data_IF_858302905420
#
_entry.id   IF_858302905420
#
_cell.length_a   1.000
_cell.length_b   1.000
_cell.length_c   1.000
_cell.angle_alpha   90.00
_cell.angle_beta   90.00
_cell.angle_gamma   90.00
#
_symmetry.space_group_name_H-M   'P 1'
#
loop_
_entity.id
_entity.type
_entity.pdbx_description
1 polymer ?
#
# COMPACT_ATOMS: atom_id res chain seq x y z
N UNK A 1 -26.21 7.95 -14.43
CA UNK A 1 -25.14 7.16 -14.12
C UNK A 1 -25.38 6.79 -12.50
N UNK A 2 -24.89 5.50 -11.92
CA UNK A 2 -24.75 5.05 -10.79
C UNK A 2 -23.26 5.43 -10.27
N UNK A 3 -23.55 6.04 -9.06
CA UNK A 3 -22.32 6.22 -7.91
C UNK A 3 -21.23 5.30 -8.05
N UNK A 4 -20.19 5.68 -8.49
CA UNK A 4 -18.90 4.38 -8.51
C UNK A 4 -18.78 3.79 -6.83
N UNK A 5 -18.60 3.09 -6.75
CA UNK A 5 -18.79 1.97 -5.53
C UNK A 5 -17.16 2.31 -4.78
N UNK A 6 -16.95 2.75 -4.52
CA UNK A 6 -15.34 3.21 -3.70
C UNK A 6 -15.32 3.02 -2.38
N UNK A 7 -13.86 2.06 -2.07
CA UNK A 7 -13.22 1.57 -0.81
C UNK A 7 -12.20 1.98 -0.48
N UNK A 8 -12.18 3.20 0.64
CA UNK A 8 -11.54 3.97 1.41
C UNK A 8 -10.54 3.02 2.35
N UNK A 9 -9.27 3.04 2.69
CA UNK A 9 -8.62 2.89 3.98
C UNK A 9 -7.43 3.56 4.10
N UNK A 10 -7.03 3.32 5.73
CA UNK A 10 -5.74 4.27 5.22
C UNK A 10 -4.90 3.24 5.96
N UNK A 11 -3.60 2.82 5.46
CA UNK A 11 -2.46 2.39 5.57
C UNK A 11 -1.18 2.71 6.12
N UNK A 12 -0.21 2.48 7.17
CA UNK A 12 1.39 3.06 7.68
C UNK A 12 2.11 1.69 7.23
N UNK A 13 2.91 2.50 6.53
CA UNK A 13 4.37 1.22 6.26
C UNK A 13 5.52 1.97 6.73
N UNK A 14 6.52 1.06 6.88
CA UNK A 14 7.86 1.15 7.94
C UNK A 14 8.46 0.20 7.38
N UNK A 15 10.20 0.47 6.67
CA UNK A 15 10.72 -0.13 6.24
C UNK A 15 12.55 0.43 6.41
N UNK A 16 13.29 -0.32 5.74
CA UNK A 16 14.77 0.29 6.19
C UNK A 16 15.40 0.08 4.73
N UNK A 17 15.71 1.23 3.79
CA UNK A 17 15.74 1.72 2.87
C UNK A 17 17.24 1.48 2.61
N UNK A 18 18.00 1.21 1.55
CA UNK A 18 19.59 0.96 1.22
C UNK A 18 19.80 1.66 -0.23
N UNK A 19 21.04 2.76 0.01
CA UNK A 19 21.27 3.01 -1.11
C UNK A 19 21.50 2.30 -2.79
N UNK A 20 20.85 3.34 -3.96
CA UNK A 20 21.15 2.34 -5.09
C UNK A 20 22.53 3.53 -5.00
N UNK A 21 23.61 2.52 -5.71
CA UNK A 21 24.66 3.84 -6.62
C UNK A 21 25.08 4.21 -5.55
N UNK A 22 26.11 5.65 -5.82
CA UNK A 22 26.20 6.72 -5.07
C UNK A 22 24.97 7.87 -3.83
N UNK A 23 24.11 7.01 -4.15
CA UNK A 23 22.75 7.74 -3.69
C UNK A 23 22.86 8.11 -2.04
N UNK A 24 21.56 8.62 -1.65
CA UNK A 24 21.51 8.42 0.34
C UNK A 24 21.89 7.92 0.83
N UNK A 25 22.18 8.20 2.06
CA UNK A 25 23.15 7.43 2.90
C UNK A 25 21.33 6.24 3.64
N UNK A 26 21.74 4.73 3.37
CA UNK A 26 20.67 3.78 4.16
C UNK A 26 19.78 4.83 5.71
N UNK A 27 18.23 4.72 5.61
CA UNK A 27 17.63 5.13 6.60
C UNK A 27 16.00 4.54 6.66
N UNK A 28 15.71 4.52 8.20
CA UNK A 28 14.14 3.83 7.88
C UNK A 28 13.55 5.06 7.37
N UNK A 29 12.34 4.94 6.24
CA UNK A 29 11.53 5.15 5.41
C UNK A 29 10.26 4.80 6.17
N UNK A 30 9.41 5.86 6.37
CA UNK A 30 8.21 5.87 7.24
C UNK A 30 7.16 6.38 6.24
N UNK A 31 6.10 5.70 6.21
CA UNK A 31 4.75 6.06 5.44
C UNK A 31 3.71 5.95 6.07
N UNK A 32 3.07 7.27 6.70
CA UNK A 32 2.53 7.43 7.49
C UNK A 32 0.82 8.10 7.13
N UNK A 33 -0.52 7.19 7.33
CA UNK A 33 -1.81 7.68 7.25
C UNK A 33 -1.78 7.63 5.48
N UNK A 34 -1.55 6.80 4.64
CA UNK A 34 -1.36 6.54 3.58
C UNK A 34 -3.03 6.31 3.00
N UNK A 35 -3.95 7.11 2.64
CA UNK A 35 -5.28 6.79 2.36
C UNK A 35 -4.98 6.87 0.96
N UNK A 36 -5.86 4.99 0.76
CA UNK A 36 -5.99 4.81 -0.51
C UNK A 36 -7.64 4.55 -1.02
N UNK A 37 -8.08 5.36 -2.22
CA UNK A 37 -9.34 5.22 -2.62
C UNK A 37 -9.45 4.01 -3.86
N UNK A 38 -10.29 2.86 -3.38
CA UNK A 38 -10.27 2.14 -4.74
C UNK A 38 -11.53 2.44 -5.45
N UNK A 39 -11.79 1.98 -6.49
CA UNK A 39 -13.00 2.20 -7.73
C UNK A 39 -13.38 0.18 -7.38
N UNK A 40 -14.36 0.10 -7.11
CA UNK A 40 -14.42 -1.67 -7.46
C UNK A 40 -15.44 -1.61 -8.28
N UNK A 41 -15.79 -0.40 -9.22
CA UNK A 41 -16.75 -0.42 -10.45
C UNK A 41 -15.78 -0.94 -11.52
N UNK A 42 -14.37 -0.04 -11.85
CA UNK A 42 -13.57 0.14 -12.19
C UNK A 42 -12.82 -1.16 -12.91
N UNK A 43 -12.42 -1.47 -13.42
CA UNK A 43 -10.97 -2.37 -14.16
C UNK A 43 -9.91 -1.56 -15.00
N UNK A 44 -8.88 -1.58 -15.13
CA UNK A 44 -7.30 -1.35 -15.89
C UNK A 44 -7.83 -2.03 -17.37
N UNK A 45 -7.26 -1.68 -18.47
CA UNK A 45 -7.29 -3.15 -19.65
C UNK A 45 -6.27 -4.13 -19.45
N UNK A 46 -5.64 -4.09 -18.02
CA UNK A 46 -5.49 -5.42 -17.88
C UNK A 46 -5.87 -5.99 -16.39
N UNK A 47 -7.48 -5.62 -16.03
CA UNK A 47 -8.05 -6.25 -15.42
C UNK A 47 -8.33 -5.95 -13.85
N UNK A 48 -7.18 -5.38 -13.53
CA UNK A 48 -6.47 -4.89 -11.92
C UNK A 48 -8.00 -4.05 -12.00
N UNK A 49 -7.57 -3.85 -10.65
CA UNK A 49 -8.61 -2.74 -9.58
C UNK A 49 -8.02 -1.61 -9.74
N UNK A 50 -8.35 -0.37 -10.53
CA UNK A 50 -7.80 1.05 -9.96
C UNK A 50 -7.95 1.80 -8.96
N UNK A 51 -7.02 2.52 -8.47
CA UNK A 51 -7.11 2.97 -7.07
C UNK A 51 -5.72 4.34 -7.07
N UNK A 52 -6.46 5.04 -6.39
CA UNK A 52 -5.89 6.69 -6.41
C UNK A 52 -5.46 6.79 -4.56
N UNK A 53 -4.35 6.99 -4.87
CA UNK A 53 -3.64 8.07 -3.35
C UNK A 53 -3.98 9.04 -2.96
N UNK A 54 -5.30 9.15 -2.31
CA UNK A 54 -5.58 10.38 -1.69
C UNK A 54 -5.29 11.55 -0.54
N UNK A 55 -4.17 10.99 -0.32
CA UNK A 55 -2.98 11.75 0.66
C UNK A 55 -1.98 10.52 1.59
N UNK A 56 -2.06 11.27 2.34
CA UNK A 56 -0.62 10.92 2.94
C UNK A 56 0.49 11.32 3.87
N UNK A 57 1.41 11.39 4.19
CA UNK A 57 2.94 11.59 4.58
C UNK A 57 4.11 10.31 4.29
N UNK A 58 5.61 11.06 3.67
CA UNK A 58 6.30 9.79 3.70
C UNK A 58 7.50 10.85 4.60
N UNK A 59 8.45 10.28 5.41
CA UNK A 59 9.27 10.44 6.51
C UNK A 59 10.40 9.64 5.97
N UNK A 60 11.86 10.28 5.56
CA UNK A 60 12.47 9.97 4.67
C UNK A 60 14.14 10.66 4.86
N UNK A 61 14.95 10.71 6.45
CA UNK A 61 15.53 11.57 6.52
C UNK A 61 16.95 12.02 6.06
N UNK A 62 17.21 10.87 4.91
CA UNK A 62 18.49 10.52 4.43
C UNK A 62 17.75 11.54 2.78
N UNK A 63 16.76 11.84 2.36
CA UNK A 63 16.02 12.21 1.42
C UNK A 63 15.74 14.00 1.65
N UNK A 64 14.54 13.87 3.06
CA UNK A 64 14.52 15.11 3.76
C UNK A 64 14.04 14.84 4.85
N UNK A 65 14.60 16.46 6.00
CA UNK A 65 14.56 16.42 7.22
C UNK A 65 13.41 16.36 7.84
N UNK A 66 12.47 16.68 7.02
CA UNK A 66 10.63 16.96 7.47
C UNK A 66 10.30 15.89 6.38
N UNK A 67 8.83 15.94 7.30
CA UNK A 67 7.40 14.65 6.31
C UNK A 67 7.29 15.60 5.23
N UNK A 68 7.32 14.60 3.91
CA UNK A 68 6.37 15.40 2.55
C UNK A 68 5.14 14.55 2.34
N UNK A 69 4.53 15.57 2.57
CA UNK A 69 3.37 15.05 1.52
C UNK A 69 3.19 14.26 0.38
N UNK A 70 2.54 13.56 0.42
CA UNK A 70 2.45 12.71 -0.94
C UNK A 70 1.53 13.53 -1.97
N UNK A 71 1.93 14.37 -3.41
CA UNK A 71 0.61 14.89 -3.99
C UNK A 71 0.20 14.26 -4.80
N UNK A 72 0.80 12.79 -5.25
CA UNK A 72 -0.51 12.12 -6.33
C UNK A 72 0.06 10.52 -6.46
N UNK A 73 -0.85 9.80 -6.68
CA UNK A 73 -0.01 8.42 -6.61
C UNK A 73 -1.29 7.51 -7.42
N UNK A 74 -1.05 6.35 -7.99
CA UNK A 74 -1.86 5.23 -8.75
C UNK A 74 -1.45 4.05 -7.61
N UNK A 75 -2.51 3.24 -7.67
CA UNK A 75 -2.54 1.86 -7.53
C UNK A 75 -3.51 0.37 -8.19
N UNK A 76 -2.35 -0.17 -8.55
CA UNK A 76 -3.15 -1.19 -9.58
C UNK A 76 -3.13 -2.87 -8.43
N UNK A 77 -4.46 -2.86 -7.53
CA UNK A 77 -4.60 -3.74 -6.87
C UNK A 77 -5.47 -5.25 -7.82
N UNK A 78 -4.83 -6.45 -7.76
CA UNK A 78 -4.92 -7.42 -7.66
C UNK A 78 -5.21 -7.59 -9.67
N UNK A 79 -3.61 -7.68 -10.05
CA UNK A 79 -3.56 -7.85 -11.46
C UNK A 79 -3.74 -9.01 -11.58
N UNK A 80 -3.64 -9.89 -13.26
CA UNK A 80 -3.83 -10.82 -13.83
C UNK A 80 -2.67 -12.10 -13.19
N UNK A 81 -1.81 -11.29 -13.05
CA UNK A 81 -0.66 -12.37 -12.86
C UNK A 81 -0.70 -12.35 -11.00
N UNK A 82 -1.09 -11.60 -10.27
CA UNK A 82 -1.49 -11.64 -8.45
C UNK A 82 -0.27 -10.77 -8.06
N UNK A 83 -0.02 -9.57 -8.65
CA UNK A 83 0.36 -8.26 -7.96
C UNK A 83 -0.42 -7.27 -7.71
N UNK A 84 0.14 -6.51 -7.20
CA UNK A 84 0.01 -5.05 -6.56
C UNK A 84 1.07 -4.12 -7.33
N UNK A 85 0.72 -2.92 -7.90
CA UNK A 85 1.89 -2.17 -8.57
C UNK A 85 1.12 -1.04 -7.94
N UNK A 86 2.40 -0.27 -7.50
CA UNK A 86 1.85 1.52 -7.63
C UNK A 86 3.21 2.30 -7.51
N UNK A 87 2.81 3.68 -7.60
CA UNK A 87 3.90 4.94 -7.91
C UNK A 87 3.32 5.69 -7.10
N UNK A 88 3.54 6.75 -6.50
CA UNK A 88 3.58 7.65 -5.78
C UNK A 88 4.69 9.25 -5.02
N UNK A 89 3.82 9.74 -5.53
CA UNK A 89 4.64 11.28 -5.71
C UNK A 89 4.64 11.79 -4.16
N UNK A 90 5.50 12.59 -3.67
CA UNK A 90 5.51 13.47 -2.73
C UNK A 90 7.03 14.53 -2.86
N UNK A 91 6.40 15.55 -2.18
CA UNK A 91 7.19 16.35 -2.66
C UNK A 91 7.11 17.02 -0.85
N UNK A 92 8.44 17.57 -0.69
CA UNK A 92 9.05 18.54 0.57
C UNK A 92 8.02 19.69 0.61
N UNK A 93 7.32 20.10 1.73
CA UNK A 93 6.16 21.08 2.11
C UNK A 93 7.83 22.07 1.40
N UNK A 94 7.65 23.34 1.01
CA UNK A 94 8.39 24.47 0.69
C UNK A 94 9.60 24.14 -0.24
N UNK A 95 9.92 23.11 -0.54
CA UNK A 95 10.95 22.63 -1.45
C UNK A 95 10.67 22.05 -2.25
N UNK A 96 9.88 22.44 -3.63
CA UNK A 96 9.52 21.43 -4.78
C UNK A 96 10.85 21.03 -5.85
N UNK A 97 11.67 21.03 -5.84
CA UNK A 97 13.02 20.78 -6.06
C UNK A 97 13.37 19.41 -5.35
N UNK A 98 12.62 19.14 -3.86
CA UNK A 98 12.67 17.85 -3.37
C UNK A 98 11.54 17.08 -3.69
N UNK A 99 11.15 16.55 -5.13
CA UNK A 99 10.00 15.93 -5.45
C UNK A 99 10.68 14.46 -5.62
N UNK A 100 10.07 13.56 -5.40
CA UNK A 100 10.62 12.16 -5.20
C UNK A 100 9.04 11.16 -5.78
N UNK A 101 9.40 10.09 -6.18
CA UNK A 101 8.32 8.62 -6.13
C UNK A 101 8.85 7.62 -5.48
N UNK A 102 8.03 7.25 -4.94
CA UNK A 102 8.06 5.74 -4.41
C UNK A 102 7.02 4.77 -5.00
N UNK A 103 8.11 3.73 -6.04
CA UNK A 103 7.29 2.51 -6.97
C UNK A 103 7.37 1.70 -6.06
N UNK A 104 6.53 0.49 -6.98
CA UNK A 104 6.99 -1.19 -6.12
C UNK A 104 6.12 -1.77 -6.63
N UNK A 105 6.30 -3.18 -6.27
CA UNK A 105 5.24 -4.06 -6.29
C UNK A 105 5.41 -4.80 -4.79
N UNK A 106 3.70 -5.38 -5.44
CA UNK A 106 3.66 -6.37 -4.17
C UNK A 106 3.19 -7.57 -5.01
N UNK A 107 3.88 -8.87 -4.12
CA UNK A 107 3.30 -9.69 -4.57
C UNK A 107 2.32 -10.81 -3.74
N UNK A 108 0.65 -10.79 -4.60
CA UNK A 108 0.28 -11.79 -3.49
C UNK A 108 0.62 -12.99 -3.66
N UNK A 109 0.46 -13.63 -2.59
CA UNK A 109 0.86 -15.33 -2.42
C UNK A 109 -0.02 -16.24 -3.07
N UNK A 110 0.50 -16.82 -4.39
CA UNK A 110 0.78 -17.48 -5.37
C UNK A 110 0.30 -19.46 -5.11
N UNK A 111 1.19 -19.49 -3.79
CA UNK A 111 1.16 -20.71 -3.84
C UNK A 111 -0.08 -21.82 -3.09
N UNK A 112 -0.12 -22.53 -3.02
CA UNK A 112 -1.47 -23.70 -3.08
C UNK A 112 -1.52 -24.00 -1.70
N UNK A 113 -0.69 -23.87 -0.95
CA UNK A 113 -0.35 -24.14 0.56
C UNK A 113 0.90 -23.55 1.96
N UNK A 114 0.62 -21.97 1.25
CA UNK A 114 1.53 -21.42 2.16
C UNK A 114 1.46 -21.46 3.47
N UNK A 115 1.92 -21.22 4.40
CA UNK A 115 1.77 -21.07 6.04
C UNK A 115 1.57 -19.99 6.51
N UNK A 116 0.59 -19.89 7.36
CA UNK A 116 0.46 -18.50 8.09
C UNK A 116 1.35 -17.41 8.19
N UNK A 117 2.40 -17.51 8.22
CA UNK A 117 3.77 -17.00 8.60
C UNK A 117 3.81 -15.79 7.46
N UNK A 118 3.70 -17.32 6.59
CA UNK A 118 4.63 -16.55 5.03
C UNK A 118 3.34 -16.04 4.03
N UNK A 119 2.38 -16.23 4.14
CA UNK A 119 1.03 -15.32 3.69
C UNK A 119 1.44 -13.75 4.56
N UNK A 120 1.27 -14.53 5.77
CA UNK A 120 1.73 -13.01 6.54
C UNK A 120 2.25 -11.64 6.19
N UNK A 121 3.82 -11.95 5.72
CA UNK A 121 4.90 -11.74 4.97
C UNK A 121 4.86 -10.82 3.68
N UNK A 122 4.20 -11.89 2.84
CA UNK A 122 3.44 -12.17 1.41
C UNK A 122 2.54 -11.01 1.37
N UNK A 123 1.86 -10.36 2.05
CA UNK A 123 0.29 -9.88 2.17
C UNK A 123 0.74 -8.31 2.87
N UNK A 124 2.01 -8.24 3.40
CA UNK A 124 2.30 -7.20 4.56
C UNK A 124 3.88 -6.59 3.75
N UNK A 125 4.32 -7.29 2.92
CA UNK A 125 5.35 -6.74 2.51
C UNK A 125 5.53 -6.08 0.94
N UNK A 126 5.96 -4.64 0.74
CA UNK A 126 6.03 -4.06 0.04
C UNK A 126 7.74 -3.98 -0.45
N UNK A 127 7.81 -4.40 -2.09
CA UNK A 127 9.09 -4.11 -2.51
C UNK A 127 9.57 -3.03 -3.31
N UNK A 128 10.24 -1.78 -2.86
CA UNK A 128 9.79 -0.05 -2.93
C UNK A 128 11.52 0.28 -3.35
N UNK A 129 11.45 1.62 -4.00
CA UNK A 129 12.32 1.98 -4.74
C UNK A 129 11.66 3.45 -4.75
N UNK A 130 12.93 4.22 -4.44
CA UNK A 130 12.76 5.75 -4.07
C UNK A 130 13.63 6.05 -5.67
N UNK A 131 12.44 7.69 -6.16
CA UNK A 131 13.59 7.67 -7.40
C UNK A 131 13.72 9.02 -6.92
N UNK A 132 14.73 10.23 -7.72
CA UNK A 132 14.55 11.44 -7.88
C UNK A 132 13.38 12.06 -8.40
N UNK A 133 13.08 13.08 -8.56
CA UNK A 133 12.38 13.80 -9.91
C UNK A 133 12.52 15.15 -10.42
N UNK A 134 12.47 15.54 -11.40
CA UNK A 134 12.29 14.76 -12.90
C UNK A 134 13.03 13.64 -13.75
N UNK A 135 14.59 13.65 -12.84
CA UNK A 135 15.22 13.18 -13.79
C UNK A 135 14.86 11.08 -13.79
N UNK A 136 14.24 11.13 -12.62
CA UNK A 136 13.82 9.21 -12.31
C UNK A 136 15.01 8.54 -11.95
N UNK A 137 16.28 8.84 -10.84
CA UNK A 137 17.43 8.72 -10.54
C UNK A 137 17.28 7.82 -9.71
N UNK A 138 17.16 6.70 -8.98
CA UNK A 138 17.65 6.02 -8.37
C UNK A 138 18.11 6.07 -7.58
N UNK A 139 17.24 6.14 -6.32
CA UNK A 139 17.95 6.77 -4.85
C UNK A 139 18.15 5.45 -3.86
N UNK A 140 17.23 4.81 -3.33
CA UNK A 140 17.10 3.76 -2.18
C UNK A 140 16.44 3.21 -2.64
N UNK A 141 16.73 1.43 -2.34
CA UNK A 141 15.66 0.56 -2.27
C UNK A 141 15.72 -0.25 -1.27
N UNK A 142 14.48 -0.98 -1.06
CA UNK A 142 13.64 -1.84 0.37
C UNK A 142 12.58 -2.16 0.37
N UNK A 143 12.33 -3.34 1.00
CA UNK A 143 11.05 -3.84 1.81
C UNK A 143 10.63 -2.65 2.65
N UNK A 144 9.34 -2.19 2.64
CA UNK A 144 8.26 -1.83 3.37
C UNK A 144 7.10 -2.82 3.49
N UNK A 145 6.86 -2.60 5.02
CA UNK A 145 6.37 -3.93 5.89
C UNK A 145 5.17 -2.71 6.51
N UNK A 146 4.02 -3.67 6.56
CA UNK A 146 2.91 -3.14 7.52
C UNK A 146 2.92 -3.86 8.62
N UNK A 147 3.29 -3.25 9.69
CA UNK A 147 3.07 -3.96 11.50
C UNK A 147 2.13 -4.64 11.81
N UNK A 148 1.69 -5.71 12.10
CA UNK A 148 0.34 -6.03 12.97
C UNK A 148 -0.86 -5.11 13.45
N UNK A 149 0.16 -4.23 14.47
CA UNK A 149 -0.72 -2.96 14.98
C UNK A 149 -1.46 -2.28 13.98
N UNK A 150 -0.20 -1.74 12.56
CA UNK A 150 -1.04 -1.01 11.92
C UNK A 150 -1.96 -1.52 10.24
N UNK A 151 -1.77 -2.83 10.32
CA UNK A 151 -2.75 -3.70 9.69
C UNK A 151 -4.42 -3.22 10.61
N UNK A 152 -4.31 -3.71 11.65
CA UNK A 152 -5.72 -3.68 12.81
C UNK A 152 -5.84 -1.67 12.36
N UNK A 153 -5.36 -1.25 12.07
CA UNK A 153 -5.84 0.30 12.05
C UNK A 153 -5.90 0.32 10.97
N UNK A 154 -5.69 -0.17 9.30
CA UNK A 154 -6.31 -0.12 8.16
C UNK A 154 -7.28 -1.15 8.04
N UNK A 155 -7.67 -2.25 8.96
CA UNK A 155 -9.20 -2.72 8.94
C UNK A 155 -10.43 -1.56 9.71
N UNK A 156 -9.88 -0.94 10.18
CA UNK A 156 -10.87 -0.23 11.26
C UNK A 156 -11.09 1.05 10.44
N UNK A 157 -9.84 1.66 9.48
CA UNK A 157 -10.33 2.97 8.67
C UNK A 157 -10.70 2.50 7.52
N UNK A 158 -10.96 1.25 6.88
CA UNK A 158 -12.27 1.18 6.30
C UNK A 158 -13.64 1.50 5.84
N UNK A 159 -13.53 1.93 4.72
CA UNK A 159 -15.07 3.26 4.57
C UNK A 159 -15.31 2.56 3.29
N UNK A 160 -16.52 2.49 2.99
CA UNK A 160 -17.49 1.96 1.76
C UNK A 160 -18.35 3.48 1.51
N UNK A 161 -18.17 3.59 0.25
CA UNK A 161 -19.07 4.87 -0.22
C UNK A 161 -19.83 4.46 -1.46
N UNK A 162 -21.41 4.60 -1.97
CA UNK A 162 -22.18 3.95 -2.43
C UNK A 162 -23.37 3.43 -1.74
N UNK A 163 -24.10 2.64 -2.13
CA UNK A 163 -25.16 1.79 -1.79
C UNK A 163 -24.63 1.00 -0.98
N UNK A 164 -25.68 1.13 0.42
CA UNK A 164 -25.35 0.11 2.02
C UNK A 164 -24.88 -1.23 1.53
N UNK A 165 -25.57 -2.27 0.98
CA UNK A 165 -25.52 -3.31 0.48
C UNK A 165 -24.43 -3.64 -0.83
N UNK A 166 -24.36 -2.83 -1.44
CA UNK A 166 -22.76 -2.85 -2.46
C UNK A 166 -21.19 -2.35 -1.40
N UNK A 167 -21.62 -1.49 -0.92
CA UNK A 167 -20.40 -1.03 0.39
C UNK A 167 -20.07 -2.32 0.83
N UNK A 168 -20.89 -3.11 2.07
CA UNK A 168 -20.53 -4.24 2.84
C UNK A 168 -20.20 -5.79 1.71
N UNK A 169 -21.01 -5.91 0.60
CA UNK A 169 -20.45 -6.38 -0.38
C UNK A 169 -18.58 -6.26 -0.88
N UNK A 170 -18.74 -4.99 -1.27
CA UNK A 170 -17.54 -4.51 -1.51
C UNK A 170 -16.34 -4.82 -0.40
N UNK A 171 -16.46 -4.59 0.82
CA UNK A 171 -15.67 -4.67 2.10
C UNK A 171 -15.47 -5.93 2.17
N UNK A 172 -16.65 -6.44 1.89
CA UNK A 172 -15.91 -8.30 2.21
C UNK A 172 -15.35 -9.16 1.15
N UNK A 173 -15.78 -8.51 0.24
CA UNK A 173 -14.34 -8.75 -1.29
C UNK A 173 -12.96 -8.48 -1.15
N UNK A 174 -12.81 -7.02 -0.88
CA UNK A 174 -11.68 -6.49 -0.20
C UNK A 174 -10.95 -7.08 0.68
N UNK A 175 -11.55 -7.26 2.07
CA UNK A 175 -11.18 -8.52 2.96
C UNK A 175 -11.00 -9.77 2.43
N UNK A 176 -11.83 -10.41 1.60
CA UNK A 176 -11.85 -11.59 1.03
C UNK A 176 -10.39 -11.66 0.19
N UNK A 177 -10.35 -10.64 -0.53
CA UNK A 177 -8.96 -10.52 -1.54
C UNK A 177 -7.80 -10.85 -0.53
N UNK A 178 -7.75 -9.86 0.58
CA UNK A 178 -6.79 -9.89 1.79
C UNK A 178 -6.79 -11.15 2.45
N UNK A 179 -8.04 -11.21 3.24
CA UNK A 179 -7.64 -12.02 4.42
C UNK A 179 -8.34 -13.65 3.93
N UNK A 180 -8.68 -14.15 2.94
CA UNK A 180 -8.95 -15.30 2.37
C UNK A 180 -7.67 -15.90 2.79
N UNK A 181 -6.42 -15.03 2.54
CA UNK A 181 -5.65 -15.74 2.96
C UNK A 181 -4.75 -15.40 4.39
N UNK A 182 -5.03 -13.94 4.65
CA UNK A 182 -4.80 -14.03 6.23
C UNK A 182 -5.68 -13.57 7.50
N UNK A 183 -6.84 -14.01 7.28
CA UNK A 183 -7.51 -14.46 8.01
C UNK A 183 -7.36 -15.73 8.75
N UNK A 184 -6.89 -16.46 8.08
CA UNK A 184 -6.96 -18.11 8.84
C UNK A 184 -5.75 -17.82 9.72
N UNK A 185 -4.56 -16.97 9.91
CA UNK A 185 -4.28 -16.24 11.24
C UNK A 185 -4.47 -15.76 12.33
N UNK A 186 -5.35 -14.94 11.75
CA UNK A 186 -5.84 -14.26 13.05
C UNK A 186 -7.01 -15.14 13.96
N UNK A 187 -8.54 -15.73 13.31
CA UNK A 187 -9.45 -16.28 13.00
C UNK A 187 -9.00 -17.58 14.33
N UNK A 188 -8.16 -17.96 13.39
CA UNK A 188 -7.37 -19.30 13.83
C UNK A 188 -6.94 -19.13 15.59
N UNK A 189 -6.46 -18.71 16.21
CA UNK A 189 -6.14 -18.10 17.33
C UNK A 189 -7.26 -17.47 18.34
N UNK A 190 -8.58 -17.20 17.45
CA UNK A 190 -9.56 -16.42 18.27
C UNK A 190 -10.52 -17.69 18.99
N UNK A 191 -10.64 -18.80 17.64
CA UNK A 191 -11.35 -20.34 18.15
C UNK A 191 -10.51 -21.24 19.33
N UNK A 192 -9.72 -20.55 19.18
CA UNK A 192 -8.82 -21.80 20.25
C UNK A 192 -8.74 -21.17 22.07
N UNK A 193 -9.63 -20.08 22.50
CA UNK A 193 -9.73 -20.17 23.74
C UNK A 193 -11.07 -19.71 24.00
N UNK A 194 -11.79 -20.78 23.31
CA UNK A 194 -13.55 -21.09 24.00
C UNK A 194 -13.30 -22.68 24.27
#
# INVERSE_FOLDING_TARGET
>A
MPAPIEVEFTERLTGRMTPIGDGPRACVVEVNDLVIRVDLGARTAQGALPARVAGGTLVAPTLHPGPMPISDGSVELITAEGRMHYEIEFAAAHHPEHTYVLEGVKRLAERRSPSPLTIWRETTTLYSRIHSLPARTPLLTGPLTVRPRDFSHQLRSLRAEGHREDAAAAVALFIGAFASRAAHVYLGRALRRS
#
